data_IF_818819674894
#
_entry.id   IF_818819674894
#
_cell.length_a   1.000
_cell.length_b   1.000
_cell.length_c   1.000
_cell.angle_alpha   90.00
_cell.angle_beta   90.00
_cell.angle_gamma   90.00
#
_symmetry.space_group_name_H-M   'P 1'
#
loop_
_entity.id
_entity.type
_entity.pdbx_description
1 polymer ?
#
# COMPACT_ATOMS: atom_id res chain seq x y z
N UNK A 1 -30.70 -23.62 -9.56
CA UNK A 1 -29.16 -23.96 -9.41
C UNK A 1 -28.69 -22.39 -10.07
N UNK A 2 -27.89 -21.85 -8.87
CA UNK A 2 -27.61 -20.48 -9.65
C UNK A 2 -25.98 -20.87 -10.50
N UNK A 3 -26.29 -19.91 -11.76
CA UNK A 3 -25.03 -20.67 -12.76
C UNK A 3 -23.44 -20.14 -11.95
N UNK A 4 -22.45 -20.52 -12.33
CA UNK A 4 -21.16 -19.99 -11.44
C UNK A 4 -20.80 -18.59 -11.48
N UNK A 5 -21.09 -17.98 -12.64
CA UNK A 5 -21.07 -16.77 -13.04
C UNK A 5 -21.97 -15.61 -12.38
N UNK A 6 -22.96 -15.88 -11.77
CA UNK A 6 -23.74 -15.10 -10.76
C UNK A 6 -23.29 -15.35 -9.05
N UNK A 7 -22.62 -16.18 -9.27
CA UNK A 7 -21.82 -16.63 -7.62
C UNK A 7 -20.66 -16.22 -7.21
N UNK A 8 -20.09 -15.95 -8.54
CA UNK A 8 -18.11 -15.02 -8.35
C UNK A 8 -18.15 -13.99 -9.37
N UNK A 9 -19.40 -13.47 -9.35
CA UNK A 9 -19.89 -11.76 -10.19
C UNK A 9 -18.37 -11.61 -11.20
N UNK A 10 -18.66 -12.51 -11.91
CA UNK A 10 -18.32 -12.82 -13.03
C UNK A 10 -18.86 -12.93 -14.15
N UNK A 11 -18.13 -12.28 -15.33
CA UNK A 11 -19.09 -12.09 -16.73
C UNK A 11 -18.56 -13.47 -18.09
N UNK A 12 -19.31 -14.41 -18.39
CA UNK A 12 -18.75 -14.55 -19.24
C UNK A 12 -18.14 -14.45 -20.90
N UNK A 13 -17.25 -15.04 -21.54
CA UNK A 13 -16.98 -14.49 -22.41
C UNK A 13 -17.23 -14.08 -23.72
N UNK A 14 -17.85 -13.03 -24.64
CA UNK A 14 -18.03 -12.73 -25.50
C UNK A 14 -17.83 -13.46 -27.21
N UNK A 15 -18.22 -13.48 -28.06
CA UNK A 15 -17.89 -14.11 -29.29
C UNK A 15 -16.84 -13.13 -29.51
N UNK A 16 -15.68 -13.78 -29.83
CA UNK A 16 -14.47 -13.37 -30.20
C UNK A 16 -13.65 -12.73 -29.40
N UNK A 17 -14.02 -12.63 -27.92
CA UNK A 17 -13.06 -12.19 -26.65
C UNK A 17 -12.33 -12.95 -26.35
N UNK A 18 -11.46 -12.58 -25.78
CA UNK A 18 -10.31 -13.17 -25.23
C UNK A 18 -10.25 -13.20 -23.79
N UNK A 19 -9.58 -13.92 -23.04
CA UNK A 19 -9.39 -13.85 -21.48
C UNK A 19 -8.40 -12.18 -21.41
N UNK A 20 -8.28 -12.07 -20.38
CA UNK A 20 -7.48 -10.81 -20.15
C UNK A 20 -5.64 -11.54 -19.87
N UNK A 21 -5.02 -11.40 -20.32
CA UNK A 21 -3.80 -12.15 -20.64
C UNK A 21 -2.89 -11.49 -19.26
N UNK A 22 -3.22 -10.10 -19.10
CA UNK A 22 -2.46 -9.18 -17.68
C UNK A 22 -2.76 -10.65 -16.26
N UNK A 23 -4.19 -10.54 -16.21
CA UNK A 23 -5.21 -11.08 -15.35
C UNK A 23 -3.89 -12.75 -15.30
N UNK A 24 -3.97 -13.06 -16.05
CA UNK A 24 -3.58 -14.58 -16.44
C UNK A 24 -2.10 -14.28 -16.32
N UNK A 25 -1.25 -13.33 -16.24
CA UNK A 25 0.10 -13.07 -15.59
C UNK A 25 0.50 -12.84 -14.27
N UNK A 26 -0.69 -12.32 -14.18
CA UNK A 26 -0.66 -11.54 -12.39
C UNK A 26 -0.77 -12.52 -11.69
N UNK A 27 -1.99 -13.73 -12.27
CA UNK A 27 -1.65 -15.14 -11.85
C UNK A 27 -0.44 -15.71 -11.52
N UNK A 28 -0.14 -15.99 -12.68
CA UNK A 28 1.09 -16.77 -13.07
C UNK A 28 2.57 -16.57 -11.89
N UNK A 29 2.41 -14.66 -11.80
CA UNK A 29 3.11 -14.34 -10.93
C UNK A 29 3.42 -14.84 -9.31
N UNK A 30 1.54 -15.14 -8.88
CA UNK A 30 1.28 -15.08 -7.82
C UNK A 30 1.60 -16.19 -7.15
N UNK A 31 1.22 -17.40 -8.23
CA UNK A 31 1.17 -18.73 -7.96
C UNK A 31 2.91 -19.38 -7.87
N UNK A 32 3.20 -18.84 -8.58
CA UNK A 32 5.09 -18.99 -8.63
C UNK A 32 5.80 -18.43 -7.33
N UNK A 33 4.89 -17.65 -6.49
CA UNK A 33 5.92 -17.41 -5.79
C UNK A 33 6.48 -15.75 -6.19
N UNK A 34 6.68 -15.91 -7.31
CA UNK A 34 7.71 -14.58 -8.08
C UNK A 34 7.15 -12.73 -7.28
N UNK A 35 5.74 -13.03 -7.31
CA UNK A 35 4.69 -11.72 -6.86
C UNK A 35 5.55 -11.36 -5.26
N UNK A 36 6.10 -12.19 -4.40
CA UNK A 36 6.70 -11.98 -3.06
C UNK A 36 7.79 -11.52 -3.67
N UNK A 37 8.83 -11.77 -4.18
CA UNK A 37 10.37 -11.44 -4.34
C UNK A 37 10.09 -9.92 -5.26
N UNK A 38 9.46 -10.22 -6.22
CA UNK A 38 8.76 -8.35 -6.78
C UNK A 38 8.44 -7.59 -5.88
N UNK A 39 7.59 -7.77 -4.32
CA UNK A 39 6.73 -7.19 -4.02
C UNK A 39 8.17 -5.88 -2.77
N UNK A 40 9.01 -7.66 -2.41
CA UNK A 40 9.64 -7.21 -1.96
C UNK A 40 11.53 -6.32 -2.58
N UNK A 41 11.52 -6.80 -3.62
CA UNK A 41 12.17 -5.82 -4.45
C UNK A 41 11.87 -4.49 -4.79
N UNK A 42 10.28 -4.01 -5.15
CA UNK A 42 9.48 -2.96 -4.99
C UNK A 42 9.53 -1.82 -4.30
N UNK A 43 9.20 -3.06 -2.80
CA UNK A 43 9.45 -2.22 -1.47
C UNK A 43 11.07 -1.74 -0.98
N UNK A 44 12.07 -2.97 -1.32
CA UNK A 44 13.26 -2.06 -1.45
C UNK A 44 13.68 -0.83 -2.18
N UNK A 45 13.52 -1.11 -3.82
CA UNK A 45 13.59 0.45 -4.41
C UNK A 45 12.54 1.97 -4.55
N UNK A 46 11.32 0.81 -4.23
CA UNK A 46 10.61 2.79 -4.04
C UNK A 46 10.10 2.66 -2.85
N UNK A 47 10.01 1.78 -1.87
CA UNK A 47 9.66 1.42 -0.63
C UNK A 47 9.77 1.79 0.71
N UNK A 48 11.12 3.05 0.38
CA UNK A 48 11.54 3.44 1.40
C UNK A 48 10.54 4.48 2.06
N UNK A 49 10.61 4.72 3.35
CA UNK A 49 9.31 5.61 3.82
C UNK A 49 9.84 6.99 3.28
N UNK A 50 8.48 6.82 2.57
CA UNK A 50 7.82 7.64 1.35
C UNK A 50 8.23 9.00 1.74
N UNK A 51 9.49 9.84 1.84
CA UNK A 51 10.09 10.93 2.27
C UNK A 51 8.86 11.75 2.95
N UNK A 52 8.50 11.31 4.09
CA UNK A 52 7.32 12.42 4.56
C UNK A 52 7.36 13.77 4.39
N UNK A 53 6.97 14.48 3.10
CA UNK A 53 6.93 15.30 2.96
C UNK A 53 7.24 16.39 4.56
N UNK A 54 8.25 17.29 4.21
CA UNK A 54 8.55 17.78 5.49
C UNK A 54 7.58 18.70 6.06
N UNK A 55 7.27 19.12 7.51
CA UNK A 55 6.03 19.53 8.02
C UNK A 55 6.25 20.90 7.60
N UNK A 56 5.60 21.50 6.77
CA UNK A 56 5.71 23.47 6.38
C UNK A 56 5.97 23.97 7.54
N UNK A 57 7.05 25.27 7.02
CA UNK A 57 7.33 26.20 7.94
C UNK A 57 6.70 26.49 8.95
N UNK A 58 5.41 27.19 8.38
CA UNK A 58 4.58 27.86 8.99
C UNK A 58 4.06 26.78 9.94
N UNK A 59 3.43 26.01 9.96
CA UNK A 59 3.16 24.97 10.38
C UNK A 59 3.77 24.50 12.07
N UNK A 60 5.29 24.23 12.09
CA UNK A 60 6.18 24.21 12.60
C UNK A 60 6.19 25.83 13.39
N UNK A 61 6.29 26.88 12.93
CA UNK A 61 6.30 28.35 13.93
C UNK A 61 4.93 28.26 14.37
N UNK A 62 4.03 27.58 13.90
CA UNK A 62 2.47 28.01 14.62
C UNK A 62 2.54 27.22 15.96
N UNK A 63 3.31 26.52 16.68
CA UNK A 63 3.19 25.61 17.13
C UNK A 63 3.35 26.05 19.21
N UNK A 64 2.88 25.51 19.84
CA UNK A 64 2.88 26.02 20.89
C UNK A 64 4.38 25.90 21.71
N UNK A 65 4.80 26.37 22.11
CA UNK A 65 5.98 26.79 22.92
C UNK A 65 6.05 26.62 24.33
N UNK A 66 6.41 25.30 24.96
CA UNK A 66 6.43 25.24 26.41
C UNK A 66 7.39 25.37 27.19
N UNK A 67 7.72 26.43 28.19
CA UNK A 67 8.97 25.88 28.92
C UNK A 67 9.13 24.52 29.93
N UNK A 68 9.69 24.01 29.95
CA UNK A 68 9.34 23.30 30.65
C UNK A 68 10.53 23.00 32.04
N UNK A 69 10.65 23.14 33.31
CA UNK A 69 11.42 23.10 34.51
C UNK A 69 11.81 21.92 34.90
N UNK A 70 13.24 22.11 34.84
CA UNK A 70 14.38 20.72 35.46
C UNK A 70 13.36 19.92 36.36
N UNK A 71 12.54 20.35 37.05
CA UNK A 71 11.68 19.28 38.30
C UNK A 71 10.29 18.80 37.44
N UNK A 72 10.02 19.17 36.01
CA UNK A 72 9.07 18.50 34.98
C UNK A 72 9.50 17.67 34.72
N UNK A 73 10.95 17.89 33.79
CA UNK A 73 11.75 16.99 32.82
C UNK A 73 11.95 15.42 33.12
N UNK A 74 11.75 15.46 34.66
CA UNK A 74 12.20 14.57 35.50
C UNK A 74 10.43 12.92 35.81
N UNK A 75 9.69 13.94 35.05
CA UNK A 75 8.27 13.18 35.89
C UNK A 75 7.98 12.10 34.39
N UNK A 76 8.30 12.37 33.42
CA UNK A 76 7.82 11.69 31.98
C UNK A 76 8.36 10.26 31.52
N UNK A 77 9.31 9.44 32.37
CA UNK A 77 9.89 8.17 32.34
C UNK A 77 8.95 6.75 33.09
#
# INVERSE_FOLDING_TARGET
MASYFDEHDCEPLKDGEQPNHMLHMARLLLDSGMAAEWDLEYGRVFGGEGKIPPASKKVVESLPTHLVTPAEAGKSL
#
